data_IF_892088878458
#
_entry.id   IF_892088878458
#
_cell.length_a   1.000
_cell.length_b   1.000
_cell.length_c   1.000
_cell.angle_alpha   90.00
_cell.angle_beta   90.00
_cell.angle_gamma   90.00
#
_symmetry.space_group_name_H-M   'P 1'
#
loop_
_entity.id
_entity.type
_entity.pdbx_description
1 polymer ?
#
# COMPACT_ATOMS: atom_id res chain seq x y z
N UNK A 1 23.85 4.86 11.00
CA UNK A 1 22.25 4.36 11.34
C UNK A 1 22.20 3.20 11.07
N UNK A 2 21.66 2.34 12.30
CA UNK A 2 21.51 1.19 12.47
C UNK A 2 20.16 1.22 11.91
N UNK A 3 19.76 0.87 11.20
CA UNK A 3 18.46 0.16 10.32
C UNK A 3 17.92 -0.45 10.87
N UNK A 4 16.47 -0.33 11.96
CA UNK A 4 16.54 -1.41 12.60
C UNK A 4 15.33 -2.20 11.50
N UNK A 5 16.14 -3.45 11.39
CA UNK A 5 15.61 -4.37 10.56
C UNK A 5 14.11 -5.03 11.21
N UNK A 6 13.02 -4.25 10.88
CA UNK A 6 11.85 -5.06 11.12
C UNK A 6 11.23 -6.20 10.69
N UNK A 7 11.90 -6.87 11.52
CA UNK A 7 11.29 -8.66 10.55
C UNK A 7 9.76 -8.54 10.88
N UNK A 8 8.90 -8.95 9.32
CA UNK A 8 7.87 -9.09 9.36
C UNK A 8 7.53 -10.19 10.50
N UNK A 9 6.52 -10.02 11.06
CA UNK A 9 5.88 -11.32 11.96
C UNK A 9 4.61 -11.75 10.96
N UNK A 10 4.01 -13.08 11.53
CA UNK A 10 2.62 -13.64 10.70
C UNK A 10 2.91 -14.54 9.71
N UNK A 11 1.56 -15.22 9.37
CA UNK A 11 1.27 -16.25 8.63
C UNK A 11 1.95 -15.79 7.21
N UNK A 12 1.86 -14.38 6.52
CA UNK A 12 2.13 -13.99 5.08
C UNK A 12 3.08 -13.09 5.16
N UNK A 13 4.11 -12.92 6.38
CA UNK A 13 5.19 -12.28 6.31
C UNK A 13 6.31 -13.14 5.02
N UNK A 14 5.93 -13.46 4.22
CA UNK A 14 6.91 -14.06 2.90
C UNK A 14 6.45 -13.56 1.97
N UNK A 15 5.15 -12.69 1.55
CA UNK A 15 4.68 -12.20 0.93
C UNK A 15 4.86 -10.71 0.68
N UNK A 16 5.15 -10.14 -0.57
CA UNK A 16 5.32 -9.01 -0.98
C UNK A 16 4.00 -9.07 -2.23
N UNK A 17 3.21 -7.74 -1.62
CA UNK A 17 1.76 -7.19 -2.79
C UNK A 17 2.06 -5.89 -2.40
N UNK A 18 1.67 -5.59 -4.14
CA UNK A 18 1.32 -3.69 -4.78
C UNK A 18 -0.20 -4.09 -4.79
N UNK A 19 -0.72 -2.81 -4.02
CA UNK A 19 -1.93 -2.67 -3.42
C UNK A 19 -2.26 -1.07 -4.48
N UNK A 20 -2.73 -1.70 -5.73
CA UNK A 20 -3.49 -0.51 -7.09
C UNK A 20 -5.26 -0.57 -6.66
N UNK A 21 -5.80 -0.80 -5.31
CA UNK A 21 -6.85 -0.74 -5.40
C UNK A 21 -7.75 0.54 -4.39
N UNK A 22 -8.57 0.56 -4.68
CA UNK A 22 -9.34 2.02 -4.25
C UNK A 22 -10.54 1.53 -3.73
N UNK A 23 -11.25 2.93 -2.66
CA UNK A 23 -12.36 2.94 -2.51
C UNK A 23 -12.59 1.68 -1.03
N UNK A 24 -13.50 0.66 -1.02
CA UNK A 24 -13.30 -0.02 0.44
C UNK A 24 -13.07 -1.50 -0.38
N UNK A 25 -14.01 -1.98 -1.62
CA UNK A 25 -13.50 -3.91 -1.64
C UNK A 25 -12.07 -4.09 -1.26
N UNK A 26 -11.21 -3.92 -2.30
CA UNK A 26 -10.15 -4.00 -2.53
C UNK A 26 -9.27 -3.36 -1.00
N UNK A 27 -9.13 -2.11 -1.30
CA UNK A 27 -8.15 -1.58 0.27
C UNK A 27 -8.44 -2.68 1.68
N UNK A 28 -9.71 -2.98 1.81
CA UNK A 28 -10.42 -3.77 3.05
C UNK A 28 -9.37 -5.04 2.86
N UNK A 29 -9.37 -5.92 1.38
CA UNK A 29 -8.79 -6.89 1.35
C UNK A 29 -7.24 -7.18 1.68
N UNK A 30 -6.91 -5.97 0.72
CA UNK A 30 -5.06 -6.00 0.82
C UNK A 30 -4.80 -5.75 2.27
N UNK A 31 -5.97 -4.75 3.12
CA UNK A 31 -5.59 -4.44 4.61
C UNK A 31 -5.35 -6.31 5.38
N UNK A 32 -6.35 -6.71 4.80
CA UNK A 32 -6.67 -7.77 6.03
C UNK A 32 -5.12 -8.97 5.39
N UNK A 33 -4.44 -8.97 4.29
CA UNK A 33 -3.36 -9.35 4.06
C UNK A 33 -2.16 -8.95 4.66
N UNK A 34 -2.06 -7.40 5.38
CA UNK A 34 -0.92 -6.93 5.79
C UNK A 34 -1.22 -7.52 7.59
N UNK A 35 -2.87 -6.80 7.54
CA UNK A 35 -3.07 -7.37 9.47
C UNK A 35 -2.05 -8.66 9.61
N UNK A 36 -2.16 -9.79 8.28
CA UNK A 36 -1.39 -11.21 8.78
C UNK A 36 -0.10 -11.36 8.30
N UNK A 37 0.38 -9.83 8.19
CA UNK A 37 1.91 -9.82 8.36
C UNK A 37 2.91 -9.58 6.80
N UNK A 38 1.61 -9.54 5.66
CA UNK A 38 2.29 -9.57 4.25
C UNK A 38 2.73 -7.95 3.97
N UNK A 39 3.89 -7.41 3.34
CA UNK A 39 4.44 -6.71 2.84
C UNK A 39 3.54 -6.05 1.90
N UNK A 40 2.68 -5.43 2.28
CA UNK A 40 1.55 -4.56 1.40
C UNK A 40 1.70 -3.19 1.09
N UNK A 41 2.54 -2.68 -0.13
CA UNK A 41 2.56 -1.11 -0.78
C UNK A 41 1.42 -1.18 -1.61
N UNK A 42 1.17 -0.08 -0.94
CA UNK A 42 -0.36 0.81 -1.89
C UNK A 42 0.62 2.03 -2.93
N UNK A 43 -0.08 2.00 -3.81
CA UNK A 43 -0.05 2.59 -5.21
C UNK A 43 -0.93 3.76 -4.88
N UNK A 44 -0.28 5.21 -4.68
CA UNK A 44 -1.40 6.28 -4.37
C UNK A 44 -1.61 7.05 -5.61
N UNK A 45 -2.48 8.00 -6.19
CA UNK A 45 -2.16 9.11 -7.34
C UNK A 45 -2.14 10.20 -6.42
N UNK A 46 -1.07 10.84 -6.65
CA UNK A 46 -0.97 12.21 -5.78
C UNK A 46 -1.79 13.33 -6.15
N UNK A 47 -2.45 13.30 -7.13
CA UNK A 47 -3.64 14.21 -7.24
C UNK A 47 -4.63 13.95 -6.73
N UNK A 48 -5.15 12.36 -5.75
CA UNK A 48 -6.05 12.33 -5.52
C UNK A 48 -6.05 12.42 -3.77
N UNK A 49 -7.04 13.27 -3.41
CA UNK A 49 -6.93 13.57 -1.61
C UNK A 49 -7.24 11.99 -1.04
N UNK A 50 -6.50 11.32 0.02
CA UNK A 50 -6.26 10.23 0.12
C UNK A 50 -7.49 10.02 0.84
N UNK A 51 -7.96 11.18 1.64
CA UNK A 51 -9.39 11.25 2.68
C UNK A 51 -10.61 12.13 2.16
N UNK A 52 -11.21 11.45 0.82
CA UNK A 52 -12.77 12.14 0.22
C UNK A 52 -13.73 12.17 1.06
N UNK A 53 -13.99 11.74 2.15
CA UNK A 53 -15.07 11.38 3.61
C UNK A 53 -14.65 10.46 4.50
N UNK A 54 -15.29 10.94 5.35
CA UNK A 54 -15.18 10.03 6.45
C UNK A 54 -13.80 8.80 6.82
N UNK A 55 -12.61 9.87 6.51
CA UNK A 55 -11.49 9.14 6.71
C UNK A 55 -11.08 7.61 6.65
N UNK A 56 -11.71 7.32 5.13
CA UNK A 56 -11.81 5.76 4.75
C UNK A 56 -10.45 5.53 4.74
N UNK A 57 -9.63 6.21 4.24
CA UNK A 57 -8.45 6.09 4.13
C UNK A 57 -7.29 5.34 4.96
N UNK A 58 -7.42 6.22 6.30
CA UNK A 58 -6.90 5.76 7.44
C UNK A 58 -7.25 4.29 8.00
N UNK A 59 -8.83 4.42 7.65
CA UNK A 59 -9.28 3.15 8.79
C UNK A 59 -8.58 1.97 7.68
N UNK A 60 -8.62 2.19 6.31
CA UNK A 60 -8.56 0.55 5.34
C UNK A 60 -7.11 0.60 4.95
N UNK A 61 -6.22 1.68 5.37
CA UNK A 61 -4.69 1.21 4.93
C UNK A 61 -3.73 1.33 5.85
N UNK A 62 -4.55 1.18 6.94
CA UNK A 62 -3.17 0.26 8.29
C UNK A 62 -2.59 -0.59 7.98
N UNK A 63 -0.72 -1.04 8.27
CA UNK A 63 -0.22 -1.68 8.00
C UNK A 63 0.00 -1.87 7.05
N UNK A 64 -0.09 -0.87 6.02
CA UNK A 64 0.31 -0.65 4.60
C UNK A 64 1.52 0.17 4.54
N UNK A 65 2.49 0.06 3.40
CA UNK A 65 3.86 1.15 3.02
C UNK A 65 2.55 1.82 1.92
N UNK A 66 3.13 3.06 1.62
CA UNK A 66 2.30 4.01 0.83
C UNK A 66 3.63 4.69 -0.43
N UNK A 67 3.37 4.63 -1.90
CA UNK A 67 4.10 5.41 -2.43
C UNK A 67 3.17 5.63 -3.18
N UNK A 68 3.41 7.07 -3.64
CA UNK A 68 2.67 7.94 -4.73
C UNK A 68 3.19 8.14 -6.02
N UNK A 69 2.29 7.49 -7.02
CA UNK A 69 3.42 7.49 -8.48
C UNK A 69 2.14 8.15 -9.29
N UNK A 70 2.42 8.63 -10.20
CA UNK A 70 1.66 9.20 -11.98
C UNK A 70 1.78 7.84 -12.64
N UNK A 71 0.97 6.70 -12.78
CA UNK A 71 1.23 6.04 -13.78
C UNK A 71 0.55 6.14 -14.99
N UNK A 72 0.01 7.52 -15.18
CA UNK A 72 -0.48 8.14 -16.46
C UNK A 72 0.95 8.88 -17.43
N UNK A 73 2.03 8.50 -16.80
CA UNK A 73 3.12 9.14 -17.09
C UNK A 73 4.35 8.24 -17.37
N UNK A 74 4.96 8.26 -18.59
CA UNK A 74 6.27 6.98 -18.69
C UNK A 74 7.37 7.41 -17.89
N UNK A 75 7.55 7.55 -16.68
CA UNK A 75 8.37 8.14 -15.76
C UNK A 75 7.66 7.37 -14.43
N UNK A 76 6.75 7.17 -14.29
CA UNK A 76 5.74 6.47 -13.18
C UNK A 76 5.45 5.14 -13.48
N UNK A 77 5.80 5.01 -14.45
CA UNK A 77 5.41 3.58 -14.85
C UNK A 77 6.56 2.41 -15.11
N UNK A 78 8.06 3.51 -15.65
CA UNK A 78 8.97 2.90 -15.16
C UNK A 78 9.19 2.54 -14.06
N UNK A 79 9.39 3.40 -13.42
CA UNK A 79 9.35 3.26 -11.81
C UNK A 79 8.57 1.82 -10.97
N UNK A 80 7.27 1.99 -11.51
CA UNK A 80 6.55 0.62 -11.13
C UNK A 80 6.99 -0.59 -11.80
N UNK A 81 7.73 -0.56 -13.14
CA UNK A 81 8.29 -2.46 -13.77
C UNK A 81 9.57 -2.10 -13.16
N UNK A 82 10.33 -1.64 -12.85
CA UNK A 82 11.67 -1.88 -12.07
C UNK A 82 11.63 -2.63 -10.35
#
# INVERSE_FOLDING_TARGET
MSTVEIIPSGALRHLRIIDLTRVWAGPLGTRTLADFGAEVIKVSDPRMPLNRVGKVNNKLNRNKLNIALRLDKSEGRDVFLD
#
